data_IF_113642918874
#
_entry.id   IF_113642918874
#
_cell.length_a   1.000
_cell.length_b   1.000
_cell.length_c   1.000
_cell.angle_alpha   90.00
_cell.angle_beta   90.00
_cell.angle_gamma   90.00
#
_symmetry.space_group_name_H-M   'P 1'
#
loop_
_entity.id
_entity.type
_entity.pdbx_description
1 polymer ?
#
# COMPACT_ATOMS: atom_id res chain seq x y z
N UNK A 1 32.16 -71.21 -31.42
CA UNK A 1 32.64 -70.31 -30.36
C UNK A 1 31.80 -69.13 -29.89
N UNK A 2 30.87 -69.13 -29.25
CA UNK A 2 29.88 -68.09 -28.91
C UNK A 2 30.47 -67.17 -27.70
N UNK A 3 30.31 -65.84 -28.42
CA UNK A 3 30.34 -65.16 -27.64
C UNK A 3 29.35 -64.54 -26.59
N UNK A 4 29.22 -64.56 -25.39
CA UNK A 4 28.24 -64.31 -24.22
C UNK A 4 28.49 -62.65 -24.34
N UNK A 5 27.31 -61.96 -24.91
CA UNK A 5 27.51 -60.22 -24.37
C UNK A 5 26.76 -60.55 -23.17
N UNK A 6 27.53 -60.07 -22.69
CA UNK A 6 26.78 -59.78 -20.87
C UNK A 6 26.50 -58.26 -21.31
N UNK A 7 25.54 -58.20 -21.15
CA UNK A 7 24.62 -56.88 -21.02
C UNK A 7 24.11 -56.55 -19.26
N UNK A 8 25.27 -55.45 -19.37
CA UNK A 8 25.30 -55.09 -17.96
C UNK A 8 24.23 -53.87 -18.17
N UNK A 9 23.35 -54.23 -17.96
CA UNK A 9 21.83 -53.31 -17.59
C UNK A 9 22.49 -52.47 -16.43
N UNK A 10 23.27 -51.45 -16.61
CA UNK A 10 23.27 -50.47 -15.70
C UNK A 10 21.68 -49.59 -15.36
N UNK A 11 21.15 -50.01 -14.21
CA UNK A 11 19.82 -49.80 -13.95
C UNK A 11 20.44 -47.78 -13.34
N UNK A 12 20.07 -47.01 -14.04
CA UNK A 12 20.12 -45.69 -13.78
C UNK A 12 18.93 -45.39 -12.61
N UNK A 13 19.52 -45.55 -11.25
CA UNK A 13 18.12 -45.33 -9.93
C UNK A 13 18.38 -43.73 -10.76
N UNK A 14 17.43 -43.47 -10.99
CA UNK A 14 17.20 -41.94 -10.73
C UNK A 14 16.36 -41.70 -9.91
N UNK A 15 16.92 -41.05 -8.86
CA UNK A 15 16.88 -40.16 -7.63
C UNK A 15 15.93 -39.16 -7.49
N UNK A 16 14.60 -39.27 -7.98
CA UNK A 16 13.93 -38.05 -8.35
C UNK A 16 13.65 -37.98 -6.80
N UNK A 17 15.16 -36.46 -6.63
CA UNK A 17 15.16 -35.41 -5.70
C UNK A 17 14.41 -34.76 -5.81
N UNK A 18 12.99 -34.72 -5.13
CA UNK A 18 11.90 -34.17 -5.09
C UNK A 18 12.13 -33.40 -4.00
N UNK A 19 13.01 -32.55 -4.56
CA UNK A 19 13.38 -31.24 -3.71
C UNK A 19 12.06 -30.47 -3.40
N UNK A 20 11.09 -30.59 -2.50
CA UNK A 20 9.91 -30.42 -1.88
C UNK A 20 10.21 -28.95 -1.25
N UNK A 21 10.18 -28.00 -2.66
CA UNK A 21 10.53 -26.52 -2.54
C UNK A 21 9.46 -26.23 -1.22
N UNK A 22 9.34 -25.96 -0.11
CA UNK A 22 8.42 -25.42 0.48
C UNK A 22 8.14 -24.14 0.20
N UNK A 23 7.62 -24.38 -0.99
CA UNK A 23 6.84 -23.08 -1.21
C UNK A 23 6.31 -22.04 0.20
N UNK A 24 7.21 -21.18 0.55
CA UNK A 24 6.39 -20.43 1.72
C UNK A 24 5.80 -19.49 0.73
N UNK A 25 4.61 -19.42 0.18
CA UNK A 25 3.73 -18.57 0.14
C UNK A 25 3.66 -17.16 1.28
N UNK A 26 4.38 -16.69 1.42
CA UNK A 26 4.18 -15.60 2.27
C UNK A 26 2.65 -15.17 1.88
N UNK A 27 1.45 -15.07 2.23
CA UNK A 27 0.33 -14.51 1.79
C UNK A 27 1.05 -12.86 2.37
N UNK A 28 1.25 -12.37 0.84
CA UNK A 28 1.38 -10.95 0.81
C UNK A 28 -0.18 -10.69 1.12
N UNK A 29 -0.66 -10.30 2.21
CA UNK A 29 -1.86 -9.35 1.70
C UNK A 29 -1.32 -8.24 0.73
N UNK A 30 -1.86 -8.46 -0.37
CA UNK A 30 -2.27 -7.94 -1.56
C UNK A 30 -2.96 -6.23 -1.05
N UNK A 31 -2.17 -5.79 -0.74
CA UNK A 31 -3.07 -4.32 -0.52
C UNK A 31 -4.13 -3.89 -1.40
N UNK A 32 -5.22 -3.62 -2.08
CA UNK A 32 -5.74 -3.56 -2.73
C UNK A 32 -5.80 -2.36 -3.34
N UNK A 33 -5.14 -2.20 -4.90
CA UNK A 33 -5.10 -0.74 -5.44
C UNK A 33 -6.45 -0.31 -6.05
N UNK A 34 -6.59 0.53 -5.38
CA UNK A 34 -8.02 1.17 -6.07
C UNK A 34 -8.05 2.67 -6.79
N UNK A 35 -8.63 3.15 -7.64
CA UNK A 35 -8.85 4.17 -8.53
C UNK A 35 -10.46 5.05 -8.67
N UNK A 36 -9.72 6.09 -7.84
CA UNK A 36 -11.13 6.84 -8.48
C UNK A 36 -11.22 8.65 -8.92
N UNK A 37 -11.68 8.81 -9.96
CA UNK A 37 -11.58 9.50 -10.69
C UNK A 37 -10.31 9.19 -11.65
N UNK A 38 -9.93 8.11 -11.70
CA UNK A 38 -8.74 8.09 -12.40
C UNK A 38 -7.25 7.90 -11.67
N UNK A 39 -7.21 8.48 -10.07
CA UNK A 39 -6.60 8.66 -8.83
C UNK A 39 -6.44 7.28 -8.60
N UNK A 40 -5.09 6.75 -8.97
CA UNK A 40 -4.40 5.19 -7.88
C UNK A 40 -4.90 5.66 -6.48
N UNK A 41 -4.94 4.88 -5.64
CA UNK A 41 -5.23 4.86 -4.38
C UNK A 41 -4.96 3.62 -3.46
N UNK A 42 -4.65 3.90 -2.17
CA UNK A 42 -4.14 2.45 -1.22
C UNK A 42 -5.02 2.96 0.07
N UNK A 43 -5.70 2.37 0.68
CA UNK A 43 -5.71 2.62 2.00
C UNK A 43 -5.12 1.50 3.12
N UNK A 44 -5.12 1.42 4.25
CA UNK A 44 -4.59 0.74 5.25
C UNK A 44 -4.00 1.20 6.37
N UNK A 45 -2.73 0.39 6.66
CA UNK A 45 -2.49 0.84 7.57
C UNK A 45 -2.74 0.05 8.91
N UNK A 46 -3.48 -0.31 9.80
CA UNK A 46 -4.39 -0.79 10.85
C UNK A 46 -3.29 -1.54 11.16
N UNK A 47 -2.65 -2.46 10.61
CA UNK A 47 -1.28 -3.48 11.20
C UNK A 47 0.21 -3.09 11.13
N UNK A 48 1.31 -3.19 11.10
CA UNK A 48 2.57 -2.94 11.17
C UNK A 48 2.48 -3.43 9.90
N UNK A 49 2.25 -4.99 9.16
CA UNK A 49 2.64 -5.66 8.31
C UNK A 49 2.49 -4.30 7.07
N UNK A 50 0.66 -4.34 7.20
CA UNK A 50 0.04 -3.51 5.92
C UNK A 50 1.30 -1.90 5.36
N UNK A 51 1.57 -1.19 6.85
CA UNK A 51 2.22 0.07 6.95
C UNK A 51 3.41 -0.22 6.32
N UNK A 52 4.38 -1.44 6.38
CA UNK A 52 5.49 -2.00 5.73
C UNK A 52 4.97 -2.31 4.45
N UNK A 53 3.97 -2.95 3.98
CA UNK A 53 3.89 -3.30 2.68
C UNK A 53 3.71 -1.69 1.92
N UNK A 54 3.13 -0.67 2.44
CA UNK A 54 2.53 0.56 2.08
C UNK A 54 3.90 1.56 2.13
N UNK A 55 4.91 1.44 2.75
CA UNK A 55 6.02 1.88 2.99
C UNK A 55 7.18 1.20 1.82
N UNK A 56 6.77 0.05 1.32
CA UNK A 56 7.47 -0.79 0.72
C UNK A 56 7.13 0.02 -1.10
N UNK A 57 5.83 0.14 -1.37
CA UNK A 57 5.30 1.08 -2.31
C UNK A 57 4.76 2.78 -2.41
N UNK A 58 5.95 2.99 -1.67
CA UNK A 58 5.49 4.69 -1.46
C UNK A 58 5.72 5.39 -2.91
N UNK A 59 7.48 4.73 -3.29
CA UNK A 59 7.52 5.22 -4.22
C UNK A 59 6.77 5.69 -5.35
N UNK A 60 5.66 4.71 -5.49
CA UNK A 60 4.60 5.13 -6.57
C UNK A 60 3.59 5.90 -6.45
N UNK A 61 3.84 6.47 -5.57
CA UNK A 61 2.57 7.69 -4.96
C UNK A 61 3.47 8.74 -4.62
N UNK A 62 2.91 9.70 -5.64
CA UNK A 62 2.94 11.23 -4.78
C UNK A 62 2.42 11.70 -3.52
N UNK A 63 1.50 10.99 -2.95
CA UNK A 63 1.36 11.69 -1.31
C UNK A 63 1.08 10.40 -0.48
N UNK A 64 1.46 10.25 0.84
CA UNK A 64 1.10 9.61 1.93
C UNK A 64 0.58 10.51 2.46
N UNK A 65 -0.56 10.29 3.06
CA UNK A 65 -1.62 11.37 4.29
C UNK A 65 -1.59 9.95 5.23
N UNK A 66 -1.04 10.20 6.73
CA UNK A 66 -1.30 9.77 7.66
C UNK A 66 -2.57 11.06 8.57
N UNK A 67 -3.53 9.93 9.25
CA UNK A 67 -4.08 10.50 10.30
C UNK A 67 -3.83 9.93 11.77
N UNK A 68 -4.25 10.77 12.57
CA UNK A 68 -3.81 10.43 13.68
C UNK A 68 -4.43 11.23 14.87
N UNK A 69 -4.31 10.89 16.66
CA UNK A 69 -4.59 11.94 17.34
C UNK A 69 -3.35 12.03 18.03
N UNK A 70 -3.62 13.27 18.40
CA UNK A 70 -2.45 13.94 18.93
C UNK A 70 -1.84 13.14 20.21
N UNK A 71 -2.44 12.01 20.68
CA UNK A 71 -1.60 11.36 21.76
C UNK A 71 -0.57 10.32 21.21
N UNK A 72 -0.82 10.31 19.85
CA UNK A 72 0.15 9.07 18.68
C UNK A 72 -0.70 7.86 18.41
N UNK A 73 -1.66 7.81 18.72
CA UNK A 73 -2.56 6.31 18.18
C UNK A 73 -3.25 7.04 16.97
N UNK A 74 -3.43 6.13 16.06
CA UNK A 74 -3.94 6.04 14.83
C UNK A 74 -5.43 6.26 14.73
N UNK A 75 -5.95 6.95 14.10
CA UNK A 75 -7.37 7.06 13.98
C UNK A 75 -7.84 5.90 12.90
N UNK A 76 -8.60 4.96 12.80
CA UNK A 76 -9.44 4.56 12.20
C UNK A 76 -9.83 5.35 10.63
N UNK A 77 -10.96 4.64 10.17
CA UNK A 77 -12.04 5.09 8.91
C UNK A 77 -11.57 6.82 9.25
N UNK A 78 -11.51 7.47 8.13
CA UNK A 78 -11.56 8.66 7.86
C UNK A 78 -12.24 9.19 6.59
N UNK A 79 -12.84 10.30 5.93
CA UNK A 79 -13.18 10.61 4.96
C UNK A 79 -12.32 11.20 4.15
N UNK A 80 -11.88 11.49 3.10
CA UNK A 80 -10.47 12.43 2.69
C UNK A 80 -11.43 12.91 1.40
N UNK A 81 -11.00 14.28 1.19
CA UNK A 81 -11.39 14.88 -0.08
C UNK A 81 -10.37 16.01 -0.43
N UNK A 82 -10.02 15.70 -1.51
CA UNK A 82 -8.99 16.61 -1.98
C UNK A 82 -9.52 17.08 -3.55
N UNK A 83 -9.04 18.52 -3.31
CA UNK A 83 -9.67 19.28 -3.95
C UNK A 83 -8.19 20.48 -4.79
N UNK A 84 -8.94 20.57 -6.24
CA UNK A 84 -7.83 21.22 -6.41
C UNK A 84 -7.26 22.43 -6.62
N UNK A 85 -6.51 23.72 -7.14
CA UNK A 85 -6.61 24.88 -7.12
C UNK A 85 -7.95 25.71 -7.35
N UNK A 86 -8.76 24.69 -8.33
CA UNK A 86 -9.43 25.51 -8.81
C UNK A 86 -11.09 25.58 -7.51
N UNK A 87 -10.58 24.67 -6.58
CA UNK A 87 -11.68 24.25 -5.74
C UNK A 87 -12.76 22.99 -6.41
N UNK A 88 -12.23 22.26 -7.65
CA UNK A 88 -12.48 21.57 -7.32
C UNK A 88 -12.42 19.77 -6.76
N UNK A 89 -13.58 19.16 -6.31
CA UNK A 89 -13.38 18.10 -5.71
C UNK A 89 -12.39 17.08 -6.81
N UNK A 90 -11.15 16.50 -7.08
CA UNK A 90 -10.44 15.70 -7.61
C UNK A 90 -10.40 14.03 -7.69
N UNK A 91 -10.37 13.71 -6.12
CA UNK A 91 -10.28 12.84 -5.38
C UNK A 91 -11.04 12.72 -4.09
N UNK A 92 -12.27 11.74 -3.53
CA UNK A 92 -12.64 11.17 -2.34
C UNK A 92 -12.45 9.65 -1.95
N UNK A 93 -12.38 9.53 -0.96
CA UNK A 93 -12.59 8.00 -0.01
C UNK A 93 -12.79 8.28 1.43
N UNK A 94 -13.23 6.90 1.65
CA UNK A 94 -13.33 6.51 3.42
C UNK A 94 -12.34 5.49 2.87
N UNK A 95 -11.28 5.79 4.11
CA UNK A 95 -9.84 5.38 4.27
C UNK A 95 -10.30 4.02 5.26
N UNK A 96 -10.18 2.87 5.39
CA UNK A 96 -10.14 1.50 5.80
C UNK A 96 -9.16 1.97 7.15
N UNK A 97 -8.02 2.62 7.40
CA UNK A 97 -6.91 2.27 8.20
C UNK A 97 -6.73 3.84 8.14
N UNK A 98 -5.49 4.01 8.88
CA UNK A 98 -5.01 5.54 9.23
C UNK A 98 -4.05 6.18 8.36
N UNK A 99 -3.88 4.98 7.04
CA UNK A 99 -2.51 5.26 6.14
C UNK A 99 -3.25 5.68 4.86
N UNK A 100 -3.30 6.78 4.05
CA UNK A 100 -3.64 6.47 2.57
C UNK A 100 -2.18 7.08 1.77
N UNK A 101 -2.00 5.92 0.49
CA UNK A 101 -1.83 6.43 -0.59
C UNK A 101 -2.22 6.88 -2.09
N UNK A 102 -1.97 7.97 -1.89
CA UNK A 102 -2.42 8.76 -3.49
C UNK A 102 -1.71 8.86 -4.06
N UNK A 103 -1.67 9.00 -5.67
CA UNK A 103 -1.04 9.15 -6.97
C UNK A 103 -1.57 10.60 -7.38
N UNK A 104 -0.94 11.70 -6.67
CA UNK A 104 -1.87 13.01 -7.59
C UNK A 104 -0.94 13.35 -8.66
N UNK A 105 -1.64 14.06 -9.56
CA UNK A 105 -1.20 14.88 -10.76
C UNK A 105 0.18 15.82 -10.35
N UNK A 106 1.35 16.35 -10.52
CA UNK A 106 1.55 17.50 -10.10
C UNK A 106 0.71 19.03 -9.92
N UNK A 107 0.82 19.70 -9.09
CA UNK A 107 -0.38 20.31 -8.70
C UNK A 107 -0.42 21.04 -7.14
N UNK A 108 -1.32 21.88 -7.06
CA UNK A 108 -1.67 22.77 -5.79
C UNK A 108 -2.90 21.97 -5.39
N UNK A 109 -3.11 21.65 -3.99
CA UNK A 109 -4.50 20.78 -3.25
C UNK A 109 -4.80 21.09 -2.37
N UNK A 110 -5.83 21.58 -1.83
CA UNK A 110 -6.51 21.04 -0.61
C UNK A 110 -7.01 20.17 0.24
N UNK A 111 -6.35 19.23 0.94
CA UNK A 111 -6.72 18.26 1.79
C UNK A 111 -7.26 18.16 2.56
N UNK A 112 -8.34 17.68 2.80
CA UNK A 112 -9.88 18.12 3.85
C UNK A 112 -9.82 16.42 4.09
N UNK A 113 -9.54 15.92 5.75
CA UNK A 113 -9.79 14.97 6.53
C UNK A 113 -11.46 14.96 7.27
N UNK A 114 -11.62 14.21 7.39
CA UNK A 114 -12.57 13.92 8.66
C UNK A 114 -12.65 12.95 9.55
N UNK A 115 -11.80 13.45 10.57
CA UNK A 115 -11.87 12.13 11.62
C UNK A 115 -12.49 12.47 12.83
N UNK A 116 -13.05 11.28 13.53
CA UNK A 116 -13.89 11.75 14.78
C UNK A 116 -14.98 12.75 14.80
N UNK A 117 -16.19 13.17 13.47
CA UNK A 117 -16.66 14.24 13.59
C UNK A 117 -16.18 15.24 13.13
N UNK A 118 -14.67 15.71 12.98
CA UNK A 118 -13.58 17.20 12.84
C UNK A 118 -13.30 16.69 11.22
N UNK A 119 -13.61 18.11 10.93
CA UNK A 119 -13.15 18.41 9.29
C UNK A 119 -11.59 19.17 9.51
N UNK A 120 -10.54 18.59 9.08
CA UNK A 120 -9.70 19.64 8.65
C UNK A 120 -9.10 19.51 7.65
N UNK A 121 -8.41 20.85 6.94
CA UNK A 121 -7.62 20.77 5.82
C UNK A 121 -6.64 21.88 6.27
N UNK A 122 -5.74 21.47 4.91
CA UNK A 122 -4.71 21.99 4.86
C UNK A 122 -4.42 21.73 3.32
N UNK A 123 -3.47 23.10 2.97
CA UNK A 123 -3.68 23.16 1.50
C UNK A 123 -1.55 22.37 1.07
N UNK A 124 -1.56 21.67 -0.10
CA UNK A 124 0.11 20.82 -0.37
C UNK A 124 -0.01 21.33 -1.23
N UNK A 125 1.59 21.44 -1.95
CA UNK A 125 2.24 21.27 -2.99
C UNK A 125 2.58 19.57 -3.65
N UNK A 126 2.47 19.11 -4.64
CA UNK A 126 2.42 17.77 -5.20
C UNK A 126 3.62 18.16 -6.46
N UNK A 127 4.71 17.24 -6.21
CA UNK A 127 5.88 17.53 -7.19
C UNK A 127 6.17 15.77 -7.07
N UNK A 128 6.38 15.70 -8.52
CA UNK A 128 6.77 13.99 -8.47
C UNK A 128 8.06 14.35 -8.31
N UNK A 129 8.90 14.77 -8.21
CA UNK A 129 10.50 14.50 -7.83
C UNK A 129 10.49 14.76 -6.36
N UNK A 130 9.50 15.01 -5.43
CA UNK A 130 10.09 15.21 -3.92
C UNK A 130 8.16 14.32 -3.45
N UNK A 131 8.20 12.88 -3.47
CA UNK A 131 6.58 12.72 -2.69
C UNK A 131 6.61 13.40 -1.68
N UNK A 132 5.25 13.62 -1.17
CA UNK A 132 4.50 14.56 -0.10
C UNK A 132 4.24 13.66 1.00
N UNK A 133 4.76 13.64 2.17
CA UNK A 133 3.74 12.73 2.96
C UNK A 133 3.12 14.31 4.22
N UNK A 134 1.88 13.79 4.66
CA UNK A 134 1.48 14.92 5.63
C UNK A 134 0.43 13.89 6.69
N UNK A 135 0.93 14.37 8.06
CA UNK A 135 -0.15 13.93 8.72
C UNK A 135 -0.97 15.05 9.29
N UNK A 136 -2.15 14.66 9.52
CA UNK A 136 -3.33 15.43 10.12
C UNK A 136 -3.25 14.88 11.33
N UNK A 137 -3.30 15.61 12.74
CA UNK A 137 -3.58 15.40 13.82
C UNK A 137 -4.69 15.58 14.50
N UNK A 138 -6.05 14.98 15.03
CA UNK A 138 -7.02 15.17 15.70
C UNK A 138 -7.06 14.88 17.65
N UNK A 139 -7.47 16.12 18.00
CA UNK A 139 -7.18 16.06 19.83
C UNK A 139 -8.36 15.28 20.00
N UNK A 140 -8.39 14.32 20.43
CA UNK A 140 -9.33 12.96 20.75
C UNK A 140 -9.19 13.23 22.22
N UNK A 141 -10.31 13.43 22.99
CA UNK A 141 -10.29 13.68 24.08
C UNK A 141 -10.74 11.98 24.71
N UNK A 142 -9.65 11.11 25.78
CA UNK A 142 -10.36 9.38 26.05
C UNK A 142 -11.62 10.06 27.16
#
# INVERSE_FOLDING_TARGET
MKLKSTRTIAALAFAAFTSLIALNAAIAYALTTNTNNGITYITGGASVDERDEMAAQRKDFTLLLKVAAKSGKYLGASDVKISNQAGVTVFECTTDGPWLLVDLPEGRYTVSATGVGITQSQKILISKKTPRELTMFWDVKD
#
